data_IF_590475831745
#
_entry.id   IF_590475831745
#
_cell.length_a   1.000
_cell.length_b   1.000
_cell.length_c   1.000
_cell.angle_alpha   90.00
_cell.angle_beta   90.00
_cell.angle_gamma   90.00
#
_symmetry.space_group_name_H-M   'P 1'
#
loop_
_entity.id
_entity.type
_entity.pdbx_description
1 polymer ?
#
# COMPACT_ATOMS: atom_id res chain seq x y z
N UNK A 1 -54.18 -64.58 -34.61
CA UNK A 1 -54.99 -63.97 -35.69
C UNK A 1 -54.28 -62.47 -35.96
N UNK A 2 -53.79 -62.17 -36.55
CA UNK A 2 -53.81 -61.26 -38.41
C UNK A 2 -54.43 -59.93 -38.54
N UNK A 3 -54.30 -59.01 -38.47
CA UNK A 3 -53.34 -58.66 -39.37
C UNK A 3 -53.71 -56.51 -39.57
N UNK A 4 -52.61 -55.79 -39.71
CA UNK A 4 -52.68 -54.99 -40.11
C UNK A 4 -53.21 -53.82 -39.97
N UNK A 5 -53.06 -52.43 -39.80
CA UNK A 5 -52.01 -51.15 -40.47
C UNK A 5 -53.15 -50.51 -41.48
N UNK A 6 -53.56 -49.47 -41.34
CA UNK A 6 -53.59 -47.97 -42.35
C UNK A 6 -53.56 -46.96 -41.51
N UNK A 7 -52.94 -45.67 -41.65
CA UNK A 7 -51.77 -44.71 -42.48
C UNK A 7 -52.81 -43.43 -42.90
N UNK A 8 -52.33 -42.45 -42.81
CA UNK A 8 -52.81 -40.75 -43.36
C UNK A 8 -54.10 -40.10 -42.73
N UNK A 9 -53.72 -39.27 -41.72
CA UNK A 9 -53.29 -37.82 -42.15
C UNK A 9 -54.62 -37.04 -42.10
N UNK A 10 -54.91 -36.49 -41.00
CA UNK A 10 -54.52 -34.67 -41.74
C UNK A 10 -55.22 -33.89 -40.12
N UNK A 11 -54.41 -32.39 -40.16
CA UNK A 11 -54.58 -31.51 -39.12
C UNK A 11 -54.74 -31.28 -37.89
N UNK A 12 -53.65 -30.12 -37.35
CA UNK A 12 -53.31 -29.86 -36.72
C UNK A 12 -54.05 -29.82 -34.77
N UNK A 13 -52.79 -29.41 -34.16
CA UNK A 13 -52.40 -28.54 -33.29
C UNK A 13 -51.10 -28.97 -32.39
N UNK A 14 -50.54 -28.11 -32.73
CA UNK A 14 -49.37 -27.70 -31.40
C UNK A 14 -49.51 -27.39 -29.90
N UNK A 15 -49.19 -28.18 -28.88
CA UNK A 15 -49.49 -27.34 -28.08
C UNK A 15 -48.13 -26.91 -27.62
N UNK A 16 -48.21 -25.61 -27.54
CA UNK A 16 -47.34 -24.21 -27.08
C UNK A 16 -46.39 -25.41 -25.58
N UNK A 17 -45.12 -25.92 -26.16
CA UNK A 17 -44.06 -26.27 -25.28
C UNK A 17 -43.91 -24.56 -24.94
N UNK A 18 -44.48 -24.18 -23.60
CA UNK A 18 -43.80 -23.26 -22.85
C UNK A 18 -42.48 -23.73 -21.86
N UNK A 19 -41.34 -24.34 -22.45
CA UNK A 19 -40.10 -24.66 -21.69
C UNK A 19 -40.20 -22.76 -21.08
N UNK A 20 -39.73 -22.72 -19.78
CA UNK A 20 -39.02 -22.04 -19.18
C UNK A 20 -37.21 -22.18 -19.40
N UNK A 21 -37.11 -20.95 -20.48
CA UNK A 21 -35.47 -21.13 -20.19
C UNK A 21 -34.95 -20.92 -18.38
N UNK A 22 -33.96 -21.90 -18.49
CA UNK A 22 -33.45 -21.69 -17.32
C UNK A 22 -32.03 -20.84 -17.83
N UNK A 23 -32.51 -19.62 -17.13
CA UNK A 23 -31.16 -18.96 -17.37
C UNK A 23 -30.18 -19.76 -16.64
N UNK A 24 -29.14 -20.54 -16.92
CA UNK A 24 -27.88 -20.91 -15.90
C UNK A 24 -27.15 -19.39 -15.24
N UNK A 25 -27.35 -19.69 -14.24
CA UNK A 25 -26.38 -18.64 -13.29
C UNK A 25 -25.34 -18.50 -13.85
N UNK A 26 -24.86 -17.73 -14.75
CA UNK A 26 -23.27 -17.18 -14.78
C UNK A 26 -23.22 -16.45 -13.34
N UNK A 27 -22.65 -17.43 -12.46
CA UNK A 27 -21.96 -16.60 -11.34
C UNK A 27 -20.92 -15.63 -11.70
N UNK A 28 -20.50 -15.37 -12.91
CA UNK A 28 -19.42 -14.05 -13.03
C UNK A 28 -20.12 -12.62 -13.20
N UNK A 29 -21.50 -12.58 -12.07
CA UNK A 29 -21.73 -10.83 -11.97
C UNK A 29 -20.36 -10.80 -10.98
N UNK A 30 -19.21 -10.09 -11.60
CA UNK A 30 -18.50 -8.83 -11.42
C UNK A 30 -19.57 -8.04 -10.74
N UNK A 31 -19.17 -8.56 -9.03
CA UNK A 31 -20.55 -7.52 -8.08
C UNK A 31 -19.57 -6.42 -8.45
N UNK A 32 -20.06 -5.06 -8.46
CA UNK A 32 -19.68 -3.98 -8.70
C UNK A 32 -19.93 -3.19 -7.61
N UNK A 33 -19.17 -3.33 -6.20
CA UNK A 33 -19.28 -2.84 -5.37
C UNK A 33 -19.57 -1.48 -5.16
N UNK A 34 -21.35 -1.43 -4.76
CA UNK A 34 -21.63 0.33 -4.44
C UNK A 34 -20.92 0.86 -3.94
N UNK A 35 -21.03 2.14 -3.77
CA UNK A 35 -20.75 2.91 -2.64
C UNK A 35 -21.03 3.03 -1.60
N UNK A 36 -19.69 2.76 -0.47
CA UNK A 36 -20.14 1.96 1.03
C UNK A 36 -20.98 3.37 1.34
N UNK A 37 -22.24 3.15 2.05
CA UNK A 37 -23.08 4.08 2.86
C UNK A 37 -22.63 5.19 3.73
N UNK A 38 -21.13 4.68 4.23
CA UNK A 38 -20.49 6.07 5.12
C UNK A 38 -19.70 6.56 3.99
N UNK A 39 -19.43 6.27 2.96
CA UNK A 39 -18.69 7.33 2.07
C UNK A 39 -19.80 8.11 0.94
N UNK A 40 -18.56 8.99 0.40
CA UNK A 40 -18.86 10.34 -0.59
C UNK A 40 -18.20 9.49 -1.78
N UNK A 41 -18.87 9.12 -3.10
CA UNK A 41 -18.33 8.36 -4.11
C UNK A 41 -18.57 9.48 -5.32
N UNK A 42 -16.90 10.13 -6.10
CA UNK A 42 -17.78 10.68 -7.41
C UNK A 42 -16.75 10.45 -8.10
N UNK A 43 -16.97 9.68 -9.36
CA UNK A 43 -16.43 9.18 -10.59
C UNK A 43 -15.67 8.55 -9.73
N UNK A 44 -13.97 8.12 -9.88
CA UNK A 44 -13.32 7.26 -9.56
C UNK A 44 -12.98 7.46 -7.98
N UNK A 45 -13.12 8.51 -7.23
CA UNK A 45 -12.78 9.14 -5.69
C UNK A 45 -13.74 8.32 -4.99
N UNK A 46 -13.05 8.01 -4.03
CA UNK A 46 -14.09 7.26 -2.77
C UNK A 46 -13.64 8.14 -1.53
N UNK A 47 -14.15 8.99 -0.55
CA UNK A 47 -14.02 9.84 0.41
C UNK A 47 -14.91 9.71 1.78
N UNK A 48 -14.09 8.94 2.68
CA UNK A 48 -14.92 8.42 4.01
C UNK A 48 -13.93 8.59 4.77
N UNK A 49 -14.18 9.91 5.11
CA UNK A 49 -13.52 10.95 6.04
C UNK A 49 -14.10 10.81 7.22
N UNK A 50 -13.80 11.19 8.32
CA UNK A 50 -14.27 11.65 9.88
C UNK A 50 -16.12 10.97 9.90
N UNK A 51 -15.70 9.64 9.31
CA UNK A 51 -16.55 8.13 9.55
C UNK A 51 -16.59 7.57 10.72
N UNK A 52 -15.46 7.84 11.55
CA UNK A 52 -15.35 6.56 12.76
C UNK A 52 -15.07 5.04 12.29
N UNK A 53 -14.69 5.33 11.24
CA UNK A 53 -14.36 3.57 10.78
C UNK A 53 -13.58 3.09 11.58
N UNK A 54 -13.90 2.23 11.94
CA UNK A 54 -12.64 1.00 12.44
C UNK A 54 -11.98 -0.07 11.59
N UNK A 55 -12.60 0.26 10.37
CA UNK A 55 -12.31 -0.94 9.59
C UNK A 55 -12.11 -0.84 8.18
N UNK A 56 -11.66 -1.14 7.38
CA UNK A 56 -11.08 -0.54 5.49
C UNK A 56 -12.86 -0.75 5.27
N UNK A 57 -13.74 -0.31 4.41
CA UNK A 57 -14.92 -0.34 3.98
C UNK A 57 -14.25 -0.70 2.58
N UNK A 58 -15.24 -1.65 1.55
CA UNK A 58 -15.16 -2.65 0.34
C UNK A 58 -15.41 -1.34 -0.63
N UNK A 59 -14.91 -1.11 -1.39
CA UNK A 59 -15.10 0.11 -2.31
C UNK A 59 -15.48 -0.33 -3.97
N UNK A 60 -16.18 0.21 -4.35
CA UNK A 60 -15.90 0.29 -5.98
C UNK A 60 -14.41 -0.29 -6.50
N UNK A 61 -14.38 -1.40 -7.80
CA UNK A 61 -13.39 -1.86 -8.15
C UNK A 61 -12.35 -0.59 -9.12
N UNK A 62 -13.24 0.43 -9.39
CA UNK A 62 -12.78 1.25 -10.47
C UNK A 62 -12.15 2.61 -9.27
N UNK A 63 -11.93 2.46 -8.71
CA UNK A 63 -11.07 3.69 -7.24
C UNK A 63 -9.90 3.84 -7.84
N UNK A 64 -9.62 5.25 -8.30
CA UNK A 64 -8.61 5.30 -8.19
C UNK A 64 -7.66 6.12 -6.78
N UNK A 65 -8.60 6.85 -6.40
CA UNK A 65 -8.27 7.34 -4.87
C UNK A 65 -9.51 7.03 -4.02
N UNK A 66 -8.59 6.78 -2.47
CA UNK A 66 -8.89 6.13 -1.98
C UNK A 66 -8.83 7.01 -0.43
N UNK A 67 -9.72 7.74 0.07
CA UNK A 67 -9.74 8.84 0.88
C UNK A 67 -10.18 8.48 2.43
N UNK A 68 -9.25 7.65 3.60
CA UNK A 68 -10.05 7.44 4.54
C UNK A 68 -9.15 8.06 5.98
N UNK A 69 -8.87 9.31 5.64
CA UNK A 69 -8.33 10.03 6.60
C UNK A 69 -9.23 10.22 7.37
N UNK A 70 -8.61 10.68 9.01
CA UNK A 70 -9.31 11.14 10.34
C UNK A 70 -10.34 9.86 10.90
N UNK A 71 -10.55 8.94 10.45
CA UNK A 71 -10.55 7.58 10.91
C UNK A 71 -10.27 6.84 12.55
N UNK A 72 -10.82 6.05 12.53
CA UNK A 72 -10.12 4.92 13.69
C UNK A 72 -9.99 3.51 13.22
N UNK A 73 -9.23 3.84 12.30
CA UNK A 73 -8.92 2.59 11.30
C UNK A 73 -7.42 1.75 12.13
N UNK A 74 -7.60 0.82 12.91
CA UNK A 74 -6.21 -0.17 13.59
C UNK A 74 -5.41 -0.54 12.89
N UNK A 75 -5.54 -1.55 11.57
CA UNK A 75 -5.25 -2.20 10.91
C UNK A 75 -5.52 -2.39 9.28
N UNK A 76 -4.71 -2.91 8.40
CA UNK A 76 -4.39 -3.22 7.31
C UNK A 76 -4.20 -4.67 7.49
N UNK A 77 -5.54 -4.85 6.71
CA UNK A 77 -5.31 -6.74 6.93
C UNK A 77 -5.19 -7.22 5.23
N UNK A 78 -4.23 -7.94 4.84
CA UNK A 78 -4.04 -8.39 3.70
C UNK A 78 -4.88 -8.94 2.71
N UNK A 79 -5.55 -8.12 1.82
CA UNK A 79 -6.35 -8.69 0.70
C UNK A 79 -7.35 -7.60 0.79
N UNK A 80 -7.17 -6.89 1.44
CA UNK A 80 -8.16 -5.56 2.03
C UNK A 80 -8.21 -4.79 0.23
N UNK A 81 -7.45 -4.59 -0.40
CA UNK A 81 -7.67 -4.11 -1.68
C UNK A 81 -7.35 -4.84 -3.00
N UNK A 82 -8.00 -6.14 -2.80
CA UNK A 82 -7.95 -6.97 -3.80
C UNK A 82 -8.70 -6.27 -5.09
N UNK A 83 -8.32 -6.45 -6.04
CA UNK A 83 -8.98 -6.31 -7.13
C UNK A 83 -9.16 -4.67 -7.82
N UNK A 84 -8.75 -3.71 -6.83
CA UNK A 84 -8.26 -2.37 -6.68
C UNK A 84 -7.31 -2.15 -7.62
N UNK A 85 -7.45 -2.42 -8.82
CA UNK A 85 -5.96 -2.66 -9.87
C UNK A 85 -5.97 -1.02 -10.47
N UNK A 86 -7.00 -0.21 -10.01
CA UNK A 86 -7.18 1.12 -10.04
C UNK A 86 -6.43 2.23 -9.53
N UNK A 87 -6.46 1.93 -8.19
CA UNK A 87 -5.73 2.46 -7.15
C UNK A 87 -4.62 3.23 -6.92
N UNK A 88 -4.73 4.49 -7.46
CA UNK A 88 -3.15 5.25 -7.39
C UNK A 88 -2.76 5.88 -5.93
N UNK A 89 -3.50 6.32 -5.57
CA UNK A 89 -3.51 7.35 -4.13
C UNK A 89 -4.75 6.42 -3.13
N UNK A 90 -3.55 6.59 -2.02
CA UNK A 90 -4.22 5.45 -0.49
C UNK A 90 -4.69 6.51 0.65
N UNK A 91 -4.62 7.74 1.31
CA UNK A 91 -4.75 8.17 2.16
C UNK A 91 -5.20 7.62 3.18
N UNK A 92 -4.39 7.21 4.51
CA UNK A 92 -4.79 6.81 5.44
C UNK A 92 -4.51 7.73 6.40
N UNK A 93 -3.67 8.53 6.69
CA UNK A 93 -3.03 9.19 7.39
C UNK A 93 -4.18 9.88 8.63
N UNK A 94 -3.81 10.02 9.81
CA UNK A 94 -4.78 10.42 10.93
C UNK A 94 -5.59 9.31 11.00
N UNK A 95 -5.01 8.03 11.14
CA UNK A 95 -5.44 7.10 11.77
C UNK A 95 -5.00 6.37 12.90
N UNK A 96 -5.66 5.16 13.31
CA UNK A 96 -4.69 4.70 14.36
C UNK A 96 -4.18 3.33 14.47
N UNK A 97 -3.47 3.35 13.27
CA UNK A 97 -2.90 1.57 12.27
C UNK A 97 -1.73 2.04 13.69
N UNK A 98 -1.77 0.09 13.83
CA UNK A 98 -0.28 0.29 14.54
C UNK A 98 0.71 -0.81 14.09
N UNK A 99 0.31 -1.12 13.58
CA UNK A 99 1.20 -2.78 12.55
C UNK A 99 0.58 -2.50 11.40
N UNK A 100 1.96 -2.69 10.34
CA UNK A 100 2.13 -3.32 8.72
C UNK A 100 2.17 -4.87 8.97
N UNK A 101 1.55 -5.55 8.23
CA UNK A 101 1.68 -7.00 7.99
C UNK A 101 2.32 -7.11 6.61
N UNK A 102 3.28 -8.20 6.74
CA UNK A 102 3.29 -8.61 4.92
C UNK A 102 2.01 -8.68 4.10
N UNK A 103 2.36 -8.15 2.82
CA UNK A 103 1.58 -7.87 1.66
C UNK A 103 0.60 -7.09 2.06
N UNK A 104 0.37 -6.59 3.10
CA UNK A 104 -0.94 -5.66 3.47
C UNK A 104 -1.55 -4.81 2.62
N UNK A 105 -0.72 -4.21 1.67
CA UNK A 105 -1.17 -3.55 -0.01
C UNK A 105 -0.91 -4.20 -0.82
N UNK A 106 -1.15 -5.39 -0.68
CA UNK A 106 -1.15 -6.38 -1.99
C UNK A 106 -3.14 -6.00 -2.43
N UNK A 107 -3.20 -6.38 -4.10
CA UNK A 107 -4.42 -6.12 -4.95
C UNK A 107 -4.41 -4.61 -4.94
N UNK A 108 -3.25 -3.64 -4.54
CA UNK A 108 -3.20 -2.61 -5.47
C UNK A 108 -2.13 -1.98 -5.94
N UNK A 109 -1.43 -3.12 -6.94
CA UNK A 109 -0.27 -3.14 -8.03
C UNK A 109 -0.46 -1.63 -8.43
N UNK A 110 -1.14 -0.64 -8.99
CA UNK A 110 -0.75 0.90 -9.25
C UNK A 110 -0.37 2.18 -8.36
N UNK A 111 -0.90 1.30 -7.29
CA UNK A 111 -0.75 2.52 -6.30
C UNK A 111 0.52 3.18 -6.06
N UNK A 112 0.51 4.53 -6.50
CA UNK A 112 1.63 5.68 -6.23
C UNK A 112 1.97 6.36 -5.48
N UNK A 113 1.19 6.93 -4.34
CA UNK A 113 1.05 7.62 -3.64
C UNK A 113 0.47 6.86 -2.15
N UNK A 114 1.18 6.75 -1.30
CA UNK A 114 0.77 6.10 0.42
C UNK A 114 0.88 7.29 1.33
N UNK A 115 -0.50 7.71 1.86
CA UNK A 115 0.06 8.50 3.04
C UNK A 115 -0.70 7.25 4.46
N UNK A 116 0.69 7.24 5.00
CA UNK A 116 0.21 6.76 6.83
C UNK A 116 0.57 7.56 7.66
N UNK A 117 0.94 9.02 7.21
CA UNK A 117 1.39 9.80 8.60
C UNK A 117 0.63 10.05 9.59
N UNK A 118 0.87 10.43 10.79
CA UNK A 118 -0.08 10.97 12.07
C UNK A 118 -0.87 9.88 12.32
N UNK A 119 -0.10 8.23 12.07
CA UNK A 119 -0.81 7.26 12.82
C UNK A 119 -0.08 6.43 13.96
N UNK A 120 -0.43 5.41 14.67
CA UNK A 120 0.36 4.66 15.54
C UNK A 120 1.36 3.59 15.46
N UNK A 121 2.08 3.55 14.27
CA UNK A 121 2.59 2.36 13.20
C UNK A 121 4.24 2.27 14.36
N UNK A 122 3.89 1.29 15.01
CA UNK A 122 5.36 0.52 15.85
C UNK A 122 6.13 -0.31 14.78
N UNK A 123 5.90 -0.71 14.45
CA UNK A 123 6.45 -2.19 13.29
C UNK A 123 5.52 -2.16 12.06
N UNK A 124 6.53 -2.14 11.61
CA UNK A 124 6.83 -2.56 9.36
C UNK A 124 7.41 -4.19 9.67
N UNK A 125 6.57 -5.08 9.07
CA UNK A 125 6.83 -6.71 8.56
C UNK A 125 7.65 -5.97 7.44
N UNK A 126 8.71 -6.72 7.05
CA UNK A 126 9.34 -7.08 6.03
C UNK A 126 8.26 -7.55 4.62
N UNK A 127 8.28 -7.43 3.54
CA UNK A 127 7.41 -7.09 2.41
C UNK A 127 5.65 -6.60 2.83
N UNK A 128 5.93 -5.76 3.44
CA UNK A 128 4.49 -4.94 3.98
C UNK A 128 4.06 -4.15 2.69
N UNK A 129 5.37 -3.73 1.88
CA UNK A 129 5.20 -2.93 0.46
C UNK A 129 5.49 -3.79 -0.47
N UNK A 130 5.54 -5.11 -0.79
CA UNK A 130 6.13 -5.80 -1.61
C UNK A 130 4.65 -5.76 -2.85
N UNK A 131 4.96 -6.01 -3.80
CA UNK A 131 4.32 -5.30 -5.21
C UNK A 131 3.75 -4.63 -5.28
N UNK A 132 4.75 -3.90 -4.68
CA UNK A 132 3.96 -2.49 -5.19
C UNK A 132 5.37 -1.82 -6.16
N UNK A 133 5.59 -2.06 -7.86
CA UNK A 133 6.60 -1.40 -8.50
C UNK A 133 6.30 -0.13 -8.66
N UNK A 134 5.16 0.75 -8.69
CA UNK A 134 4.58 1.89 -8.94
C UNK A 134 4.62 2.96 -7.59
N UNK A 135 5.11 2.93 -6.92
CA UNK A 135 5.04 2.99 -5.17
C UNK A 135 6.45 4.45 -5.72
N UNK A 136 5.68 5.47 -5.75
CA UNK A 136 6.64 6.72 -5.61
C UNK A 136 6.96 7.86 -4.54
N UNK A 137 5.85 7.63 -3.92
CA UNK A 137 5.82 8.06 -2.48
C UNK A 137 5.37 7.45 -1.52
N UNK A 138 6.13 7.63 -0.31
CA UNK A 138 5.85 6.98 0.91
C UNK A 138 5.95 7.74 2.25
N UNK A 139 4.66 7.99 2.60
CA UNK A 139 4.67 8.79 4.05
C UNK A 139 4.56 8.28 5.25
N UNK A 140 5.50 8.00 6.41
CA UNK A 140 5.03 7.38 7.31
C UNK A 140 5.43 8.07 8.31
N UNK A 141 6.06 9.72 8.45
CA UNK A 141 6.42 10.86 9.39
C UNK A 141 5.67 10.94 10.29
N UNK A 142 5.76 11.17 11.62
CA UNK A 142 4.98 11.14 12.60
C UNK A 142 3.74 10.03 13.01
N UNK A 143 5.16 8.75 13.31
CA UNK A 143 4.53 7.38 13.82
C UNK A 143 5.36 7.53 15.13
N UNK A 144 5.57 6.22 15.26
CA UNK A 144 6.38 5.49 16.49
C UNK A 144 7.51 4.35 15.97
N UNK A 145 7.78 4.42 14.86
CA UNK A 145 9.07 3.43 14.22
C UNK A 145 10.03 3.69 15.16
N UNK A 146 10.51 2.65 15.72
CA UNK A 146 11.69 2.22 16.14
C UNK A 146 12.56 1.92 15.10
N UNK A 147 12.77 0.93 14.51
CA UNK A 147 13.49 0.03 13.79
C UNK A 147 12.90 -0.15 11.82
N UNK A 148 13.62 0.17 11.27
CA UNK A 148 13.62 -0.73 10.20
C UNK A 148 14.37 -2.31 9.91
N UNK A 149 13.15 -2.99 9.10
CA UNK A 149 13.71 -4.34 9.29
C UNK A 149 14.32 -4.86 7.78
N UNK A 150 15.10 -5.72 7.76
CA UNK A 150 15.70 -5.90 6.65
C UNK A 150 14.66 -6.20 5.53
N UNK A 151 14.66 -6.00 4.37
CA UNK A 151 13.60 -6.33 3.56
C UNK A 151 12.34 -5.30 3.64
N UNK A 152 12.48 -4.44 4.36
CA UNK A 152 11.12 -3.59 4.72
C UNK A 152 10.93 -2.90 3.44
N UNK A 153 11.71 -2.64 2.31
CA UNK A 153 11.43 -1.35 1.61
C UNK A 153 11.92 -1.89 0.33
N UNK A 154 12.25 -2.80 -0.07
CA UNK A 154 12.88 -3.83 -1.02
C UNK A 154 11.96 -4.32 -1.90
N UNK A 155 12.54 -3.75 -3.47
CA UNK A 155 11.60 -4.02 -4.59
C UNK A 155 10.54 -2.96 -4.58
N UNK A 156 11.06 -1.56 -4.61
CA UNK A 156 10.20 -0.27 -4.49
C UNK A 156 11.00 0.58 -5.93
N UNK A 157 10.96 0.12 -6.99
CA UNK A 157 12.19 0.79 -8.05
C UNK A 157 11.60 1.22 -8.25
N UNK A 158 10.32 2.07 -8.03
CA UNK A 158 9.65 4.05 -8.38
C UNK A 158 9.95 4.67 -7.40
N UNK A 159 10.53 4.15 -6.60
CA UNK A 159 10.54 5.29 -5.37
C UNK A 159 11.70 6.49 -5.46
N UNK A 160 10.67 7.54 -5.42
CA UNK A 160 11.34 9.11 -5.52
C UNK A 160 11.33 9.36 -3.73
N UNK A 161 10.16 9.42 -2.90
CA UNK A 161 10.21 10.08 -1.74
C UNK A 161 10.09 9.45 -0.96
N UNK A 162 10.43 9.37 0.48
CA UNK A 162 10.21 8.63 1.45
C UNK A 162 10.22 9.54 2.69
N UNK A 163 9.28 9.65 3.05
CA UNK A 163 9.23 10.56 4.73
C UNK A 163 9.45 9.61 6.26
N UNK A 164 10.24 9.66 6.64
CA UNK A 164 10.35 8.70 7.72
C UNK A 164 10.81 9.97 8.96
N UNK A 165 10.50 11.08 9.09
CA UNK A 165 10.94 11.81 10.14
C UNK A 165 9.95 11.86 11.24
N UNK A 166 10.35 12.42 12.49
CA UNK A 166 9.13 12.08 13.71
C UNK A 166 8.52 11.05 13.75
N UNK A 167 10.01 10.05 13.97
CA UNK A 167 9.61 8.79 14.61
C UNK A 167 10.47 8.40 15.39
N UNK A 168 11.42 7.15 15.99
CA UNK A 168 12.00 6.38 17.06
C UNK A 168 13.72 5.94 16.45
N UNK A 169 13.55 6.33 15.05
CA UNK A 169 14.65 5.71 14.33
C UNK A 169 15.81 5.33 14.54
N UNK A 170 16.68 4.50 14.93
CA UNK A 170 18.15 4.43 15.41
C UNK A 170 18.94 3.96 14.11
N UNK A 171 18.37 3.21 13.31
CA UNK A 171 19.35 2.56 12.43
C UNK A 171 18.55 2.53 11.19
N UNK A 172 19.28 2.30 10.00
CA UNK A 172 18.70 2.01 8.66
C UNK A 172 20.01 1.24 8.08
N UNK A 173 19.40 -0.30 8.48
CA UNK A 173 20.23 -1.53 7.56
C UNK A 173 19.93 -1.28 5.86
N UNK A 174 21.07 -1.64 5.06
CA UNK A 174 21.55 -0.99 3.53
C UNK A 174 20.22 -2.27 3.03
N UNK A 175 20.50 -3.56 3.88
CA UNK A 175 19.34 -4.58 3.31
C UNK A 175 18.02 -4.42 2.99
N UNK A 176 17.54 -3.26 3.93
CA UNK A 176 16.02 -2.59 4.20
C UNK A 176 15.75 -2.20 2.52
N UNK A 177 16.68 -1.70 1.94
CA UNK A 177 16.95 -0.86 0.61
C UNK A 177 17.34 -1.19 -0.44
N UNK A 178 17.21 -2.62 -0.81
CA UNK A 178 17.22 -3.76 -1.66
C UNK A 178 16.73 -3.31 -2.92
N UNK A 179 16.90 -2.99 -4.44
CA UNK A 179 16.03 -2.53 -5.27
C UNK A 179 15.79 -1.28 -5.01
N UNK A 180 15.49 -0.08 -4.42
CA UNK A 180 14.81 0.95 -4.28
C UNK A 180 15.31 1.62 -5.39
N UNK A 181 14.17 2.49 -6.05
CA UNK A 181 14.27 3.46 -6.95
C UNK A 181 15.02 4.80 -6.40
N UNK A 182 14.96 5.70 -7.29
CA UNK A 182 16.32 6.95 -7.23
C UNK A 182 16.61 7.55 -5.68
N UNK A 183 15.26 7.90 -5.15
CA UNK A 183 14.77 8.45 -3.71
C UNK A 183 15.24 9.45 -3.49
N UNK A 184 15.06 10.91 -4.50
CA UNK A 184 15.59 12.06 -4.62
C UNK A 184 14.94 12.70 -3.30
N UNK A 185 14.12 12.04 -2.85
CA UNK A 185 13.96 13.27 -1.32
C UNK A 185 13.56 12.12 -0.03
N UNK A 186 14.85 12.39 0.87
CA UNK A 186 14.66 11.65 1.71
C UNK A 186 14.24 12.48 3.13
N UNK A 187 13.30 12.41 4.11
CA UNK A 187 13.42 12.68 5.53
C UNK A 187 13.66 11.78 6.68
N UNK A 188 14.79 11.77 6.91
CA UNK A 188 14.55 11.02 8.68
C UNK A 188 14.99 12.14 9.39
N UNK A 189 14.89 13.66 9.97
CA UNK A 189 15.50 13.61 10.55
C UNK A 189 14.25 13.54 11.53
N UNK A 190 14.43 14.63 13.35
CA UNK A 190 13.93 13.80 14.17
C UNK A 190 13.25 12.96 14.59
N UNK A 191 14.85 12.13 14.75
CA UNK A 191 14.87 10.37 14.85
C UNK A 191 15.52 11.00 15.62
N UNK A 192 15.89 9.20 15.94
CA UNK A 192 17.09 9.34 17.01
C UNK A 192 18.26 8.21 16.63
N UNK A 193 18.60 9.10 15.04
CA UNK A 193 19.94 8.16 14.37
C UNK A 193 21.34 7.89 15.27
N UNK A 194 21.83 6.72 15.27
CA UNK A 194 22.96 6.24 15.26
C UNK A 194 23.70 6.39 13.96
N UNK A 195 25.23 7.27 13.67
CA UNK A 195 25.56 7.47 12.38
C UNK A 195 27.16 6.71 12.73
N UNK A 196 26.75 5.57 12.59
CA UNK A 196 28.34 4.56 12.95
C UNK A 196 28.63 3.72 11.16
N UNK A 197 29.05 3.13 11.54
CA UNK A 197 29.11 2.59 10.16
C UNK A 197 28.45 1.34 9.28
N UNK A 198 27.53 1.02 9.97
CA UNK A 198 26.56 0.90 9.14
C UNK A 198 25.15 1.79 8.59
N UNK A 199 25.36 3.16 8.87
CA UNK A 199 24.93 4.04 8.04
C UNK A 199 25.27 4.74 6.82
N UNK A 200 26.96 4.02 6.45
CA UNK A 200 27.58 4.89 5.55
C UNK A 200 26.97 4.71 4.11
N UNK A 201 26.37 3.30 4.27
CA UNK A 201 26.17 3.08 2.89
C UNK A 201 25.07 4.25 1.71
N UNK A 202 24.20 5.32 2.82
CA UNK A 202 23.18 6.09 2.52
C UNK A 202 24.22 7.30 2.00
N UNK A 203 25.41 7.57 2.74
CA UNK A 203 25.96 8.89 2.56
C UNK A 203 26.70 8.70 1.13
N UNK A 204 27.42 7.19 1.11
CA UNK A 204 28.26 6.17 -0.50
C UNK A 204 26.75 7.04 -1.55
N UNK A 205 25.27 6.51 -1.20
CA UNK A 205 24.01 6.03 -2.47
C UNK A 205 24.38 7.78 -3.03
N UNK A 206 24.45 8.44 -2.14
CA UNK A 206 24.10 10.45 -2.02
C UNK A 206 25.23 11.08 -2.92
N UNK A 207 26.45 10.29 -2.93
CA UNK A 207 27.72 10.95 -3.64
C UNK A 207 27.08 10.90 -5.15
N UNK A 208 26.64 9.63 -5.87
CA UNK A 208 26.58 9.28 -7.23
C UNK A 208 24.70 10.16 -7.35
N UNK A 209 24.22 10.17 -6.52
CA UNK A 209 22.48 10.46 -6.95
C UNK A 209 22.36 11.17 -6.00
N UNK A 210 22.13 12.70 -6.00
CA UNK A 210 21.67 14.22 -5.17
C UNK A 210 20.52 13.09 -4.49
N UNK A 211 20.77 13.63 -3.20
CA UNK A 211 19.16 13.33 -2.72
C UNK A 211 18.76 14.69 -1.95
N UNK A 212 17.82 15.41 -1.86
CA UNK A 212 17.03 16.17 -0.93
C UNK A 212 17.07 15.54 0.79
N UNK A 213 18.19 15.74 1.05
CA UNK A 213 18.18 15.10 2.27
C UNK A 213 18.05 15.83 3.73
N UNK A 214 17.41 15.26 4.74
CA UNK A 214 17.44 15.75 5.53
C UNK A 214 17.11 15.05 6.74
N UNK A 215 18.42 14.76 7.41
CA UNK A 215 19.13 13.62 8.50
C UNK A 215 19.98 13.99 9.38
N UNK A 216 19.75 14.10 10.67
CA UNK A 216 20.79 14.70 11.43
C UNK A 216 21.02 13.73 12.46
N UNK A 217 22.23 13.49 13.03
CA UNK A 217 22.84 12.81 14.08
C UNK A 217 22.37 12.82 15.27
N UNK A 218 22.08 11.77 15.97
CA UNK A 218 22.12 11.76 17.54
C UNK A 218 23.05 11.58 18.19
N UNK A 219 24.05 10.07 17.72
CA UNK A 219 24.79 9.41 18.14
C UNK A 219 25.63 9.19 16.98
N UNK A 220 26.78 8.28 17.27
CA UNK A 220 27.93 9.01 18.36
C UNK A 220 27.97 10.35 18.84
N UNK A 221 28.53 10.54 20.40
CA UNK A 221 28.73 12.05 20.71
C UNK A 221 29.62 12.44 19.63
N UNK A 222 30.47 12.19 19.44
CA UNK A 222 31.43 12.92 17.81
C UNK A 222 30.29 13.09 17.11
N UNK A 223 29.30 12.55 16.17
CA UNK A 223 28.38 12.92 15.45
C UNK A 223 27.31 13.71 15.83
N UNK A 224 27.11 13.55 17.14
CA UNK A 224 25.75 14.56 17.42
C UNK A 224 25.30 16.05 17.01
N UNK A 225 23.92 16.37 16.48
CA UNK A 225 23.72 17.35 15.75
C UNK A 225 24.39 17.73 14.57
N UNK A 226 25.20 16.90 13.62
CA UNK A 226 25.84 16.83 12.67
C UNK A 226 24.63 16.34 11.30
N UNK A 227 24.56 17.31 10.13
CA UNK A 227 23.89 17.22 9.22
C UNK A 227 24.42 15.44 8.51
N UNK A 228 24.52 14.63 7.91
CA UNK A 228 24.35 13.89 7.02
C UNK A 228 24.97 14.43 6.01
N UNK A 229 24.53 15.02 5.38
CA UNK A 229 24.83 15.66 3.50
C UNK A 229 26.04 17.13 4.21
N UNK A 230 26.65 16.88 5.18
CA UNK A 230 28.14 17.65 5.67
C UNK A 230 29.11 16.40 5.69
N UNK A 231 28.64 15.14 6.08
CA UNK A 231 29.53 14.20 6.39
C UNK A 231 30.38 13.29 5.21
N UNK A 232 31.51 12.85 5.59
CA UNK A 232 31.85 11.96 4.16
C UNK A 232 31.96 10.45 4.85
N UNK A 233 31.85 9.55 4.29
CA UNK A 233 31.94 7.80 4.12
C UNK A 233 33.10 7.48 5.46
N UNK A 234 34.25 8.27 5.28
CA UNK A 234 35.43 7.95 6.63
C UNK A 234 35.39 8.65 7.68
N UNK A 235 34.62 9.59 8.25
CA UNK A 235 33.87 9.89 8.90
C UNK A 235 33.17 8.24 9.82
N UNK A 236 32.22 7.30 9.27
CA UNK A 236 31.64 6.51 9.82
C UNK A 236 32.25 5.33 10.31
N UNK A 237 32.65 5.13 11.71
CA UNK A 237 33.38 4.10 12.75
C UNK A 237 32.43 3.44 13.04
N UNK A 238 32.45 1.90 13.08
CA UNK A 238 32.24 1.05 14.08
C UNK A 238 33.28 0.67 15.00
N UNK A 239 32.85 0.88 16.80
CA UNK A 239 33.90 0.90 17.48
C UNK A 239 34.04 -1.15 17.64
#
# INVERSE_FOLDING_TARGET
>A
MRLHVDLSAWMMLLPLVLLPLLLEADSSTRATTECPQKCVCFMMHVRCMFQKLSQMPRVPANTTVLDLRFNSITEVRPGTFRGLDKLHTLLLNDNHIRRLAAGAFEGAPNLRILYLYKNRIEQIAPGAFARLPRLEQLYLHHNHLREIRPGTFNDLPALERLFLHSNKLHRLPADAFVNVGPMTRLRLDSNALVCDCNLVWLVERTRDRPTEMAAICQSPHKMKGRSLTTMLPEDFHCS
#
